data_IF_514018189499
#
_entry.id   IF_514018189499
#
_cell.length_a   1.000
_cell.length_b   1.000
_cell.length_c   1.000
_cell.angle_alpha   90.00
_cell.angle_beta   90.00
_cell.angle_gamma   90.00
#
_symmetry.space_group_name_H-M   'P 1'
#
loop_
_entity.id
_entity.type
_entity.pdbx_description
1 polymer ?
#
# COMPACT_ATOMS: atom_id res chain seq x y z
N UNK A 1 -2.23 40.01 -34.47
CA UNK A 1 -1.42 39.27 -35.25
C UNK A 1 -1.70 38.02 -35.28
N UNK A 2 -1.45 36.93 -36.11
CA UNK A 2 -1.54 35.53 -36.29
C UNK A 2 -0.87 35.14 -35.27
N UNK A 3 -1.26 33.77 -35.10
CA UNK A 3 -1.05 32.73 -33.48
C UNK A 3 -0.01 32.32 -33.74
N UNK A 4 0.98 31.90 -33.47
CA UNK A 4 2.34 31.34 -33.82
C UNK A 4 1.77 29.95 -33.49
N UNK A 5 2.22 28.98 -34.67
CA UNK A 5 1.78 27.79 -34.79
C UNK A 5 2.95 26.89 -33.45
N UNK A 6 3.88 27.04 -32.99
CA UNK A 6 4.53 27.10 -31.47
C UNK A 6 3.90 27.76 -29.92
N UNK A 7 3.17 28.63 -29.99
CA UNK A 7 2.61 29.03 -28.97
C UNK A 7 1.85 27.80 -27.79
N UNK A 8 1.05 27.10 -28.43
CA UNK A 8 0.46 26.03 -27.40
C UNK A 8 2.11 25.54 -27.05
N UNK A 9 3.09 25.23 -27.35
CA UNK A 9 4.08 23.96 -27.51
C UNK A 9 4.82 24.82 -26.10
N UNK A 10 5.13 25.59 -26.46
CA UNK A 10 5.92 26.73 -25.12
C UNK A 10 5.26 26.91 -24.19
N UNK A 11 3.69 26.83 -24.07
CA UNK A 11 2.71 27.29 -23.08
C UNK A 11 3.16 25.78 -22.44
N UNK A 12 2.96 24.89 -22.55
CA UNK A 12 2.66 23.57 -21.71
C UNK A 12 4.36 23.04 -21.29
N UNK A 13 4.73 23.50 -22.08
CA UNK A 13 6.16 23.34 -21.42
C UNK A 13 6.43 23.94 -20.46
N UNK A 14 6.27 25.39 -20.38
CA UNK A 14 6.14 26.39 -19.21
C UNK A 14 5.56 25.91 -18.30
N UNK A 15 4.47 25.30 -18.31
CA UNK A 15 3.63 25.23 -17.08
C UNK A 15 4.19 23.89 -16.63
N UNK A 16 4.68 22.87 -17.40
CA UNK A 16 4.83 21.26 -16.87
C UNK A 16 6.40 21.91 -15.92
N UNK A 17 7.47 22.92 -16.54
CA UNK A 17 8.74 23.71 -15.89
C UNK A 17 8.39 23.58 -14.44
N UNK A 18 7.19 24.65 -14.25
CA UNK A 18 7.26 25.44 -13.27
C UNK A 18 5.83 24.75 -12.46
N UNK A 19 5.87 23.18 -12.73
CA UNK A 19 4.69 22.65 -11.67
C UNK A 19 3.49 23.09 -11.61
N UNK A 20 3.00 23.69 -12.55
CA UNK A 20 1.27 23.78 -12.69
C UNK A 20 0.89 22.72 -13.17
N UNK A 21 1.55 21.35 -14.23
CA UNK A 21 1.04 20.22 -14.06
C UNK A 21 2.02 19.27 -14.22
N UNK A 22 1.50 17.84 -13.71
CA UNK A 22 2.34 16.85 -13.53
C UNK A 22 2.76 16.73 -12.10
N UNK A 23 2.19 17.19 -11.24
CA UNK A 23 2.52 17.75 -10.15
C UNK A 23 1.60 16.51 -8.64
N UNK A 24 2.47 15.17 -8.33
CA UNK A 24 1.67 14.68 -7.68
C UNK A 24 1.91 14.55 -6.42
N UNK A 25 1.02 14.33 -5.62
CA UNK A 25 1.00 14.25 -4.19
C UNK A 25 0.49 13.12 -3.37
N UNK A 26 1.10 12.42 -2.79
CA UNK A 26 0.60 11.68 -1.59
C UNK A 26 0.08 12.02 -0.33
N UNK A 27 -0.71 11.60 0.18
CA UNK A 27 -1.29 11.48 1.38
C UNK A 27 -2.14 10.33 2.43
N UNK A 28 -1.71 10.91 3.54
CA UNK A 28 -2.46 9.50 4.49
C UNK A 28 -2.70 8.11 3.79
N UNK A 29 -1.23 7.79 4.58
CA UNK A 29 -1.26 6.33 3.85
C UNK A 29 -1.67 5.73 5.67
N UNK A 30 -2.43 4.91 5.04
CA UNK A 30 -3.24 4.03 6.62
C UNK A 30 -2.91 2.38 6.26
N UNK A 31 -3.22 1.92 7.29
CA UNK A 31 -2.44 0.57 6.91
C UNK A 31 -2.99 -0.32 8.03
N UNK A 32 -3.85 -0.92 8.41
CA UNK A 32 -5.05 -1.78 9.28
C UNK A 32 -5.19 -3.25 8.90
N UNK A 33 -5.56 -3.69 10.43
CA UNK A 33 -6.20 -5.09 10.37
C UNK A 33 -7.69 -5.19 9.44
N UNK A 34 -7.90 -5.92 8.56
CA UNK A 34 -9.09 -6.30 7.91
C UNK A 34 -9.78 -5.92 9.10
N UNK A 35 -11.04 -4.96 8.96
CA UNK A 35 -12.16 -4.37 10.17
C UNK A 35 -11.39 -3.76 10.97
N UNK A 36 -10.38 -3.87 11.46
CA UNK A 36 -10.28 -2.38 12.56
C UNK A 36 -9.75 -1.49 11.57
N UNK A 37 -9.74 -0.32 12.66
CA UNK A 37 -9.55 1.35 12.31
C UNK A 37 -8.06 1.56 12.41
N UNK A 38 -7.12 1.37 13.34
CA UNK A 38 -6.17 1.60 13.93
C UNK A 38 -4.96 1.14 13.21
N UNK A 39 -4.11 1.68 13.34
CA UNK A 39 -2.65 1.05 12.53
C UNK A 39 -2.13 0.40 13.47
N UNK A 40 -1.82 -0.63 13.40
CA UNK A 40 -1.24 -2.19 14.62
C UNK A 40 0.47 -1.43 14.82
N UNK A 41 0.96 -1.81 15.62
CA UNK A 41 2.30 -1.58 16.07
C UNK A 41 3.09 -2.85 15.26
N UNK A 42 2.50 -3.84 15.23
CA UNK A 42 3.27 -4.90 14.69
C UNK A 42 1.98 -6.09 14.18
N UNK A 43 2.23 -6.58 12.93
CA UNK A 43 1.26 -7.84 12.46
C UNK A 43 1.62 -8.85 12.74
N UNK A 44 1.12 -10.18 12.64
CA UNK A 44 1.40 -11.84 12.63
C UNK A 44 1.08 -12.22 11.20
N UNK A 45 2.08 -13.22 10.91
CA UNK A 45 1.91 -13.85 9.47
C UNK A 45 0.67 -14.48 9.38
N UNK A 46 0.47 -14.46 8.26
CA UNK A 46 -1.54 -14.69 7.52
C UNK A 46 -2.03 -13.58 7.90
N UNK A 47 -1.85 -12.87 9.20
CA UNK A 47 -3.11 -11.68 9.25
C UNK A 47 -3.47 -11.21 7.94
N UNK A 48 -4.57 -10.56 7.69
CA UNK A 48 -5.14 -10.40 6.73
C UNK A 48 -5.03 -8.98 7.02
N UNK A 49 -4.66 -7.86 5.98
CA UNK A 49 -4.39 -6.31 6.01
C UNK A 49 -4.80 -5.84 5.26
N UNK A 50 -5.36 -4.76 5.28
CA UNK A 50 -5.85 -3.91 4.29
C UNK A 50 -4.73 -2.39 4.17
N UNK A 51 -4.57 -2.08 3.29
CA UNK A 51 -3.91 -1.02 2.85
C UNK A 51 -4.59 0.04 1.62
N UNK A 52 -4.12 1.69 2.49
CA UNK A 52 -4.78 2.78 1.41
C UNK A 52 -3.35 3.98 1.58
N UNK A 53 -4.24 4.35 0.66
CA UNK A 53 -2.89 6.26 0.30
C UNK A 53 -4.33 7.10 -0.34
N UNK A 54 -3.93 8.18 -0.33
CA UNK A 54 -4.36 9.43 -1.08
C UNK A 54 -3.65 10.11 -1.88
N UNK A 55 -4.08 9.81 -3.70
CA UNK A 55 -2.54 10.67 -4.46
C UNK A 55 -4.09 11.39 -5.19
N UNK A 56 -3.25 12.60 -4.98
CA UNK A 56 -3.76 13.71 -5.77
C UNK A 56 -2.68 14.48 -6.57
N UNK A 57 -3.13 15.49 -7.72
CA UNK A 57 -2.39 15.73 -8.97
C UNK A 57 -2.83 17.25 -8.87
N UNK A 58 -1.83 18.24 -8.60
CA UNK A 58 -2.15 19.94 -8.50
C UNK A 58 -2.59 19.96 -10.10
N UNK A 59 -3.49 21.22 -10.50
CA UNK A 59 -3.94 21.26 -11.54
C UNK A 59 -3.56 22.70 -12.26
N UNK A 60 -2.61 23.32 -11.13
CA UNK A 60 -2.08 24.78 -10.99
C UNK A 60 -3.09 25.54 -10.29
N UNK A 61 -4.20 25.08 -10.18
CA UNK A 61 -4.95 26.00 -8.54
C UNK A 61 -5.61 25.35 -7.51
N UNK A 62 -5.67 23.95 -7.83
CA UNK A 62 -6.40 23.34 -6.63
C UNK A 62 -5.62 21.89 -6.67
N UNK A 63 -5.61 20.98 -5.58
CA UNK A 63 -5.31 19.62 -5.62
C UNK A 63 -6.76 18.84 -6.02
N UNK A 64 -6.51 18.25 -7.29
CA UNK A 64 -7.61 17.23 -7.51
C UNK A 64 -7.27 15.84 -7.61
N UNK A 65 -8.40 14.90 -7.36
CA UNK A 65 -8.04 13.36 -7.49
C UNK A 65 -7.12 12.62 -8.50
N UNK A 66 -6.35 12.06 -8.19
CA UNK A 66 -5.52 11.36 -9.04
C UNK A 66 -6.15 10.10 -9.67
N UNK A 67 -6.25 9.65 -10.98
CA UNK A 67 -7.48 9.03 -11.39
C UNK A 67 -6.09 8.20 -12.18
N UNK A 68 -5.70 6.58 -11.86
CA UNK A 68 -4.84 5.95 -12.82
C UNK A 68 -5.18 4.59 -12.42
N UNK A 69 -5.05 3.20 -13.21
CA UNK A 69 -4.84 2.08 -12.79
C UNK A 69 -3.41 1.26 -12.49
N UNK A 70 -2.73 1.60 -12.38
CA UNK A 70 -1.30 1.33 -12.39
C UNK A 70 -0.67 1.39 -11.47
N UNK A 71 -1.03 2.38 -10.08
CA UNK A 71 -0.54 2.23 -8.97
C UNK A 71 -0.12 1.25 -8.12
N UNK A 72 0.86 0.62 -7.62
CA UNK A 72 1.02 -0.44 -7.21
C UNK A 72 1.45 -0.57 -5.91
N UNK A 73 1.50 -1.51 -4.88
CA UNK A 73 2.14 -1.26 -3.41
C UNK A 73 2.75 -2.72 -3.29
N UNK A 74 4.12 -2.79 -2.90
CA UNK A 74 5.11 -3.77 -2.60
C UNK A 74 4.97 -4.14 -1.25
N UNK A 75 4.79 -4.93 -0.82
CA UNK A 75 5.22 -5.40 1.27
C UNK A 75 6.77 -6.19 0.28
N UNK A 76 7.66 -5.15 1.45
CA UNK A 76 8.76 -5.62 0.83
C UNK A 76 9.84 -5.63 1.89
N UNK A 77 10.80 -6.67 1.70
CA UNK A 77 12.17 -6.85 2.96
C UNK A 77 13.30 -6.98 2.33
N UNK A 78 13.44 -8.27 1.55
CA UNK A 78 15.14 -8.31 1.26
C UNK A 78 14.97 -8.12 -0.49
N UNK A 79 12.90 -8.68 -1.21
CA UNK A 79 12.46 -8.56 -2.10
C UNK A 79 10.98 -8.33 -2.19
N UNK A 80 10.21 -7.87 -2.89
CA UNK A 80 9.09 -7.88 -2.67
C UNK A 80 7.83 -9.45 -2.50
N UNK A 81 7.49 -9.61 -1.52
CA UNK A 81 7.16 -10.85 -0.82
C UNK A 81 5.45 -10.43 -1.62
N UNK A 82 5.20 -9.51 -1.68
CA UNK A 82 3.48 -9.26 -2.22
C UNK A 82 3.57 -8.03 -2.89
N UNK A 83 3.08 -8.16 -4.43
CA UNK A 83 3.21 -6.78 -5.59
C UNK A 83 1.84 -6.82 -5.72
N UNK A 84 0.90 -5.58 -5.32
CA UNK A 84 -0.42 -5.87 -5.77
C UNK A 84 -0.65 -4.25 -6.80
N UNK A 85 -1.12 -4.64 -7.49
CA UNK A 85 -1.86 -2.88 -8.03
C UNK A 85 -3.09 -2.58 -7.52
N UNK A 86 -3.48 -1.35 -6.75
CA UNK A 86 -4.54 -0.82 -5.78
C UNK A 86 -6.06 -0.27 -6.99
N UNK A 87 -6.76 -1.23 -6.15
CA UNK A 87 -8.00 -0.16 -6.46
C UNK A 87 -8.05 1.13 -6.20
N UNK A 88 -8.80 2.03 -7.15
CA UNK A 88 -9.08 3.67 -6.86
C UNK A 88 -11.03 3.70 -6.76
N UNK A 89 -11.04 4.35 -5.84
CA UNK A 89 -12.54 5.20 -5.90
C UNK A 89 -12.94 6.20 -6.90
N UNK A 90 -11.95 6.63 -7.32
CA UNK A 90 -11.91 7.76 -8.19
C UNK A 90 -12.31 9.37 -7.65
N UNK A 91 -12.38 8.65 -6.55
CA UNK A 91 -12.23 10.17 -5.45
C UNK A 91 -10.60 10.58 -5.22
N UNK A 92 -9.67 9.59 -5.42
CA UNK A 92 -8.36 9.92 -4.75
C UNK A 92 -7.55 8.98 -3.97
N UNK A 93 -8.51 7.75 -3.58
CA UNK A 93 -8.31 7.24 -2.59
C UNK A 93 -7.78 5.97 -3.34
N UNK A 94 -6.33 5.33 -3.12
CA UNK A 94 -6.32 3.70 -3.67
C UNK A 94 -5.79 2.92 -2.65
N UNK A 95 -6.68 2.07 -2.37
CA UNK A 95 -6.70 0.25 -1.61
C UNK A 95 -6.46 -0.30 -1.71
N UNK A 96 -6.11 -1.46 -0.97
CA UNK A 96 -5.73 -2.87 -1.19
C UNK A 96 -6.04 -3.79 -0.31
N UNK A 97 -6.37 -5.23 0.03
CA UNK A 97 -6.05 -5.91 0.88
C UNK A 97 -5.12 -7.22 0.45
N UNK A 98 -4.39 -7.47 1.42
CA UNK A 98 -3.76 -8.74 1.50
C UNK A 98 -3.39 -9.62 2.45
N UNK A 99 -3.20 -10.34 2.40
CA UNK A 99 -2.63 -11.85 3.60
C UNK A 99 -0.58 -11.24 4.05
N UNK A 100 -0.69 -11.53 4.98
CA UNK A 100 0.58 -11.47 5.44
C UNK A 100 1.10 -12.55 4.91
N UNK A 101 2.44 -12.38 4.23
CA UNK A 101 3.35 -13.65 3.85
C UNK A 101 3.87 -14.67 5.35
N UNK A 102 3.69 -15.61 5.24
CA UNK A 102 4.56 -16.71 6.28
C UNK A 102 5.64 -16.57 6.56
N UNK A 103 6.05 -15.64 6.37
CA UNK A 103 7.64 -15.07 7.23
C UNK A 103 7.99 -14.30 7.89
N UNK A 104 8.63 -14.04 9.07
CA UNK A 104 8.60 -13.41 10.07
C UNK A 104 9.56 -12.18 9.82
N UNK A 105 10.01 -10.84 10.44
CA UNK A 105 10.82 -10.11 9.80
C UNK A 105 10.47 -8.95 10.05
N UNK A 106 11.29 -7.90 9.46
CA UNK A 106 11.15 -6.36 9.30
C UNK A 106 10.07 -5.88 7.82
N UNK A 107 9.34 -6.24 7.71
CA UNK A 107 8.80 -5.60 6.32
C UNK A 107 8.69 -4.23 6.19
N UNK A 108 8.32 -3.63 4.71
CA UNK A 108 7.68 -2.23 4.62
C UNK A 108 6.80 -2.39 3.52
N UNK A 109 5.95 -1.58 4.15
CA UNK A 109 4.76 -0.94 2.46
C UNK A 109 5.87 -0.22 1.08
N UNK A 110 6.12 -0.22 0.39
CA UNK A 110 6.90 0.28 -0.17
C UNK A 110 5.82 0.56 -1.56
N UNK A 111 5.82 2.19 -1.84
CA UNK A 111 5.27 2.52 -2.71
C UNK A 111 6.23 3.28 -3.80
N UNK A 112 6.55 2.87 -4.93
CA UNK A 112 7.09 4.00 -5.67
C UNK A 112 6.35 3.95 -7.44
N UNK A 113 5.95 5.21 -7.42
CA UNK A 113 5.51 5.65 -8.83
C UNK A 113 6.24 6.55 -9.54
N UNK A 114 6.38 6.19 -10.55
CA UNK A 114 7.40 6.66 -11.40
C UNK A 114 6.88 6.96 -12.60
N UNK A 115 6.13 7.72 -13.39
CA UNK A 115 5.98 7.79 -14.43
C UNK A 115 6.29 9.16 -15.09
N UNK A 116 6.64 9.04 -16.57
CA UNK A 116 6.87 10.05 -17.59
C UNK A 116 5.90 11.26 -17.56
N UNK A 117 6.61 12.51 -17.42
CA UNK A 117 5.80 13.69 -16.98
C UNK A 117 4.91 13.62 -15.92
N UNK A 118 5.11 13.40 -15.22
CA UNK A 118 4.84 13.32 -13.47
C UNK A 118 5.60 13.76 -12.58
N UNK A 119 5.73 14.14 -11.35
CA UNK A 119 6.39 13.88 -10.12
C UNK A 119 6.67 12.56 -9.99
N UNK A 120 7.80 12.23 -9.18
CA UNK A 120 8.19 10.45 -9.08
C UNK A 120 7.66 10.89 -7.28
N UNK A 121 6.70 9.15 -6.88
CA UNK A 121 6.30 9.25 -5.49
C UNK A 121 6.86 8.14 -5.06
N UNK A 122 7.83 8.27 -3.89
CA UNK A 122 8.35 7.29 -3.26
C UNK A 122 7.71 7.38 -1.72
N UNK A 123 6.94 6.41 -1.26
CA UNK A 123 6.60 6.01 0.36
C UNK A 123 7.29 4.99 0.93
N UNK A 124 7.81 4.81 2.09
CA UNK A 124 8.08 3.76 2.66
C UNK A 124 7.94 3.74 4.27
N UNK A 125 6.72 2.67 4.73
CA UNK A 125 6.51 2.04 5.76
C UNK A 125 6.51 1.10 6.32
N UNK A 126 7.75 1.40 7.69
CA UNK A 126 8.22 0.11 8.05
C UNK A 126 7.58 -0.64 8.99
N UNK A 127 7.25 -1.89 8.98
CA UNK A 127 6.50 -2.78 10.26
C UNK A 127 6.55 -4.04 10.36
N UNK A 128 6.52 -4.52 11.36
CA UNK A 128 7.52 -5.80 11.95
C UNK A 128 6.05 -6.71 11.90
N UNK A 129 6.69 -8.13 11.42
CA UNK A 129 5.83 -8.81 11.13
C UNK A 129 6.11 -10.16 12.33
N UNK A 130 5.26 -10.51 13.36
CA UNK A 130 6.09 -11.91 14.64
C UNK A 130 5.35 -13.07 13.86
N UNK A 131 5.93 -13.79 14.33
CA UNK A 131 4.98 -15.65 14.40
C UNK A 131 3.91 -15.77 15.49
N UNK A 132 3.37 -16.93 15.37
CA UNK A 132 2.08 -17.22 16.28
C UNK A 132 3.05 -17.17 17.69
N UNK A 133 2.53 -16.63 18.42
CA UNK A 133 2.84 -16.97 20.12
C UNK A 133 2.29 -18.34 20.27
N UNK A 134 2.48 -18.71 21.50
CA UNK A 134 2.90 -19.85 22.04
C UNK A 134 1.29 -20.44 22.69
N UNK A 135 0.33 -18.73 22.72
CA UNK A 135 -1.07 -19.42 23.05
C UNK A 135 -1.99 -19.18 21.87
N UNK A 136 -1.37 -18.54 20.41
CA UNK A 136 -2.13 -18.43 19.48
C UNK A 136 -2.46 -19.59 18.46
N UNK A 137 -1.74 -20.65 18.85
CA UNK A 137 -1.62 -22.35 18.18
C UNK A 137 -2.81 -23.15 18.65
N UNK A 138 -3.48 -23.33 17.54
CA UNK A 138 -4.60 -23.95 17.74
C UNK A 138 -4.66 -25.55 18.92
N UNK A 139 -5.78 -25.50 19.53
CA UNK A 139 -5.74 -26.31 20.55
C UNK A 139 -6.60 -27.10 20.74
N UNK A 140 -6.69 -28.81 21.36
CA UNK A 140 -7.75 -29.37 21.25
C UNK A 140 -7.96 -30.04 19.78
N UNK A 141 -6.53 -30.49 19.09
CA UNK A 141 -7.11 -30.93 17.65
C UNK A 141 -7.52 -32.18 17.89
N UNK A 142 -8.79 -32.61 17.02
CA UNK A 142 -9.35 -33.82 16.95
C UNK A 142 -8.44 -35.49 16.73
N UNK A 143 -7.33 -34.79 15.75
CA UNK A 143 -6.43 -35.65 15.68
C UNK A 143 -5.22 -36.18 16.88
N UNK A 144 -5.18 -35.20 18.32
CA UNK A 144 -4.41 -35.83 19.14
C UNK A 144 -5.28 -36.07 19.86
N UNK A 145 -6.92 -36.74 20.07
CA UNK A 145 -7.61 -37.23 20.97
C UNK A 145 -6.88 -38.27 21.86
N UNK A 146 -6.51 -39.53 20.49
CA UNK A 146 -5.97 -40.50 21.73
C UNK A 146 -4.73 -39.91 22.91
N UNK A 147 -3.82 -38.76 22.33
CA UNK A 147 -2.98 -38.84 23.29
C UNK A 147 -3.43 -38.32 25.02
N UNK A 148 -4.94 -37.27 24.03
CA UNK A 148 -5.26 -36.22 25.54
C UNK A 148 -6.14 -37.57 26.28
N UNK A 149 -6.49 -38.12 25.57
CA UNK A 149 -7.35 -39.44 26.67
C UNK A 149 -5.92 -40.18 27.85
N UNK A 150 -4.83 -40.83 26.92
CA UNK A 150 -3.64 -41.66 27.51
C UNK A 150 -3.45 -40.66 28.60
N UNK A 151 -3.34 -39.54 28.56
CA UNK A 151 -2.81 -38.67 30.01
C UNK A 151 -3.71 -38.84 30.58
N UNK A 152 -5.05 -38.99 30.68
CA UNK A 152 -5.99 -38.83 31.72
C UNK A 152 -6.22 -40.28 32.27
N UNK A 153 -6.05 -41.07 31.80
CA UNK A 153 -5.84 -43.07 31.61
C UNK A 153 -5.04 -43.36 33.16
N UNK A 154 -3.32 -42.57 32.99
CA UNK A 154 -2.38 -42.78 33.54
C UNK A 154 -2.87 -42.13 35.18
#
# INVERSE_FOLDING_TARGET
HEKAGNEQFLTEISKWIFHERGHLKAVNVKHNLVGEADEPAMYRITDDLEYSVEIYEWSGSSWEPYVSDDVQVQFYMMSPYVLKTLSTDKKGVYSTSFKVPDVYGVFQFKLEYQRLGYTSLSLSKQIPVRPFRHNEYERFIPAAYPYYGAAFSM
#
